data_IF_904126026603
#
_entry.id   IF_904126026603
#
_cell.length_a   1.000
_cell.length_b   1.000
_cell.length_c   1.000
_cell.angle_alpha   90.00
_cell.angle_beta   90.00
_cell.angle_gamma   90.00
#
_symmetry.space_group_name_H-M   'P 1'
#
loop_
_entity.id
_entity.type
_entity.pdbx_description
1 polymer ?
#
# COMPACT_ATOMS: atom_id res chain seq x y z
N UNK A 1 17.50 9.63 -1.30
CA UNK A 1 18.71 9.18 -1.58
C UNK A 1 19.21 10.58 -2.88
N UNK A 2 20.15 11.20 -2.23
CA UNK A 2 21.31 12.26 -3.38
C UNK A 2 21.20 13.55 -2.31
N UNK A 3 21.88 12.98 -1.17
CA UNK A 3 22.03 14.27 -0.09
C UNK A 3 23.63 14.73 -0.14
N UNK A 4 23.37 15.70 -0.03
CA UNK A 4 24.88 16.78 0.33
C UNK A 4 25.84 16.52 1.49
N UNK A 5 27.28 15.71 1.20
CA UNK A 5 27.73 15.66 2.28
C UNK A 5 29.10 16.67 2.40
N UNK A 6 29.24 17.76 1.76
CA UNK A 6 29.48 18.85 1.89
C UNK A 6 29.78 19.61 3.87
N UNK A 7 31.13 19.78 4.08
CA UNK A 7 31.21 20.57 5.13
C UNK A 7 30.04 21.29 5.63
N UNK A 8 29.53 21.84 5.03
CA UNK A 8 28.18 22.70 5.37
C UNK A 8 26.39 21.62 5.66
N UNK A 9 26.70 20.95 4.98
CA UNK A 9 25.67 20.26 5.08
C UNK A 9 25.03 19.09 5.86
N UNK A 10 26.87 18.27 6.35
CA UNK A 10 26.98 17.48 7.23
C UNK A 10 26.41 17.54 8.51
N UNK A 11 25.55 18.68 8.95
CA UNK A 11 24.92 19.02 10.28
C UNK A 11 23.40 18.87 9.61
N UNK A 12 22.92 18.74 8.66
CA UNK A 12 21.69 18.90 8.01
C UNK A 12 21.40 17.37 7.96
N UNK A 13 19.72 16.96 8.34
CA UNK A 13 19.15 15.98 8.54
C UNK A 13 18.41 16.24 6.71
N UNK A 14 18.48 14.91 5.84
CA UNK A 14 17.90 14.61 4.87
C UNK A 14 16.28 15.86 4.35
N UNK A 15 16.01 15.72 5.69
CA UNK A 15 14.44 16.75 5.38
C UNK A 15 14.61 18.07 5.55
N UNK A 16 15.71 18.36 6.14
CA UNK A 16 16.31 19.99 6.67
C UNK A 16 17.02 20.30 4.34
N UNK A 17 17.92 19.34 4.15
CA UNK A 17 18.57 19.64 3.02
C UNK A 17 17.21 20.05 1.96
N UNK A 18 16.32 19.29 1.88
CA UNK A 18 15.50 18.73 0.92
C UNK A 18 13.90 20.18 1.20
N UNK A 19 14.09 20.99 2.39
CA UNK A 19 13.32 22.49 2.21
C UNK A 19 13.88 23.04 2.47
N UNK A 20 15.45 23.01 2.53
CA UNK A 20 15.92 24.26 1.92
C UNK A 20 16.20 24.37 0.41
N UNK A 21 16.34 23.50 -0.16
CA UNK A 21 15.57 24.01 -1.56
C UNK A 21 14.34 23.82 -1.89
N UNK A 22 13.69 23.79 -1.39
CA UNK A 22 12.12 23.97 -1.67
C UNK A 22 11.68 25.47 -0.93
N UNK A 23 12.53 25.41 -0.03
CA UNK A 23 12.16 27.41 0.14
C UNK A 23 12.34 28.24 -1.15
N UNK A 24 14.66 27.66 -1.55
CA UNK A 24 15.09 28.75 -2.55
C UNK A 24 13.79 28.74 -3.57
N UNK A 25 13.07 27.72 -4.28
CA UNK A 25 12.68 27.61 -5.04
C UNK A 25 10.91 28.38 -4.88
N UNK A 26 10.42 28.59 -3.67
CA UNK A 26 9.27 29.34 -3.44
C UNK A 26 10.12 30.73 -3.34
N UNK A 27 11.02 30.89 -2.76
CA UNK A 27 11.38 32.53 -3.10
C UNK A 27 11.69 32.75 -4.41
N UNK A 28 11.98 32.05 -5.34
CA UNK A 28 11.93 32.38 -7.26
C UNK A 28 10.63 32.32 -7.57
N UNK A 29 9.35 31.98 -7.14
CA UNK A 29 8.43 31.63 -7.66
C UNK A 29 7.35 32.59 -6.96
N UNK A 30 6.19 33.16 -7.69
CA UNK A 30 4.91 33.76 -7.29
C UNK A 30 4.24 33.36 -5.91
N UNK A 31 4.24 34.57 -5.31
CA UNK A 31 3.34 34.30 -3.86
C UNK A 31 2.36 33.20 -3.39
N UNK A 32 1.32 33.17 -4.78
CA UNK A 32 0.22 32.24 -4.96
C UNK A 32 0.10 30.66 -5.39
N UNK A 33 1.86 30.27 -5.15
CA UNK A 33 2.41 29.11 -5.97
C UNK A 33 2.54 28.25 -4.39
N UNK A 34 1.41 27.12 -4.54
CA UNK A 34 1.87 26.15 -3.70
C UNK A 34 3.03 25.39 -4.08
N UNK A 35 3.81 25.22 -2.51
CA UNK A 35 4.95 24.32 -3.28
C UNK A 35 5.27 23.32 -2.48
N UNK A 36 5.46 21.72 -2.40
CA UNK A 36 5.19 20.92 -1.72
C UNK A 36 6.80 20.50 -1.28
N UNK A 37 6.81 20.39 0.25
CA UNK A 37 8.26 19.75 0.95
C UNK A 37 7.36 17.79 1.18
N UNK A 38 8.10 17.22 0.15
CA UNK A 38 7.88 15.52 0.17
C UNK A 38 8.38 14.82 1.10
N UNK A 39 7.66 14.45 2.06
CA UNK A 39 7.61 13.48 3.33
C UNK A 39 7.86 11.95 3.20
N UNK A 40 9.00 11.85 2.62
CA UNK A 40 8.84 10.38 2.30
C UNK A 40 10.62 9.38 2.46
N UNK A 41 10.35 8.41 2.67
CA UNK A 41 11.71 7.78 2.96
C UNK A 41 12.49 8.72 4.23
N UNK A 42 13.62 9.04 3.33
CA UNK A 42 14.99 9.64 4.01
C UNK A 42 14.26 11.36 4.40
N UNK A 43 13.37 11.96 4.03
CA UNK A 43 12.64 12.96 4.39
C UNK A 43 11.10 12.54 5.05
N UNK A 44 10.89 11.42 5.43
CA UNK A 44 9.87 11.35 6.31
C UNK A 44 10.11 12.19 7.60
N UNK A 45 10.99 12.19 8.38
CA UNK A 45 10.85 12.41 9.73
C UNK A 45 11.28 14.61 9.30
N UNK A 46 10.04 15.03 10.38
CA UNK A 46 10.08 16.43 10.10
C UNK A 46 11.31 17.20 9.87
N UNK A 47 11.61 17.97 8.89
CA UNK A 47 13.07 19.14 9.08
C UNK A 47 13.14 19.55 10.57
N UNK A 48 14.60 19.44 11.35
CA UNK A 48 14.85 20.17 12.42
C UNK A 48 15.18 21.41 12.26
N UNK A 49 15.64 21.52 11.55
CA UNK A 49 16.86 22.38 11.82
C UNK A 49 16.23 24.01 10.53
N UNK A 50 16.01 23.73 9.68
CA UNK A 50 15.34 24.56 8.87
C UNK A 50 13.38 24.82 8.71
N UNK A 51 13.39 25.96 8.77
CA UNK A 51 11.78 26.30 8.64
C UNK A 51 11.31 26.55 7.75
N UNK A 52 9.60 26.02 6.86
CA UNK A 52 9.30 26.17 5.94
C UNK A 52 8.89 27.90 5.80
N UNK A 53 9.28 28.42 4.70
CA UNK A 53 8.49 29.39 4.21
C UNK A 53 7.33 29.57 3.88
N UNK A 54 6.76 30.88 3.81
CA UNK A 54 4.95 30.41 3.89
C UNK A 54 4.13 29.88 2.49
N UNK A 55 4.61 30.22 1.61
CA UNK A 55 4.58 29.26 0.27
C UNK A 55 4.62 27.95 0.31
N UNK A 56 5.21 27.34 1.51
CA UNK A 56 5.56 25.60 1.05
C UNK A 56 4.72 24.99 2.72
N UNK A 57 4.03 24.29 2.17
CA UNK A 57 3.49 22.96 2.42
C UNK A 57 4.01 21.72 2.62
N UNK A 58 3.84 21.08 3.70
CA UNK A 58 4.37 19.23 3.45
C UNK A 58 3.17 18.56 2.61
N UNK A 59 3.65 17.75 2.28
CA UNK A 59 2.92 16.76 1.28
C UNK A 59 3.80 15.29 2.47
N UNK A 60 2.49 14.51 3.45
CA UNK A 60 3.68 13.84 4.13
C UNK A 60 2.83 12.42 3.59
N UNK A 61 4.01 11.48 3.14
CA UNK A 61 3.58 10.45 2.18
C UNK A 61 4.01 8.65 2.94
N UNK A 62 3.37 8.37 3.76
CA UNK A 62 3.60 7.06 4.78
C UNK A 62 3.42 6.02 4.09
N UNK A 63 4.07 6.12 3.23
CA UNK A 63 4.21 4.30 2.26
C UNK A 63 4.10 3.03 3.06
N UNK A 64 5.55 2.86 3.54
CA UNK A 64 5.71 1.83 4.58
C UNK A 64 5.67 1.71 5.75
N UNK A 65 4.26 1.81 6.14
CA UNK A 65 3.43 2.13 7.36
C UNK A 65 2.21 0.92 7.48
N UNK A 66 1.98 0.14 8.55
CA UNK A 66 1.05 -0.67 8.62
C UNK A 66 -0.12 -0.14 7.92
N UNK A 67 -1.24 -1.30 7.04
CA UNK A 67 -2.06 -0.87 6.34
C UNK A 67 -3.10 -1.80 7.14
N UNK A 68 -2.80 -2.36 7.87
CA UNK A 68 -3.59 -3.30 8.75
C UNK A 68 -4.22 -3.13 9.53
N UNK A 69 -3.75 -1.64 10.53
CA UNK A 69 -4.40 -0.85 11.88
C UNK A 69 -4.57 0.76 10.65
N UNK A 70 -5.11 1.18 11.25
CA UNK A 70 -5.10 3.06 11.24
C UNK A 70 -3.86 3.72 11.93
N UNK A 71 -3.60 4.73 11.11
CA UNK A 71 -2.38 5.19 11.29
C UNK A 71 -2.16 5.93 13.26
N UNK A 72 -3.64 6.39 13.86
CA UNK A 72 -3.68 6.80 14.86
C UNK A 72 -3.90 5.75 16.25
N UNK A 73 -3.91 4.57 15.60
CA UNK A 73 -4.16 3.33 16.21
C UNK A 73 -2.69 2.82 17.58
N UNK A 74 -3.16 3.42 18.86
CA UNK A 74 -2.36 3.06 20.11
C UNK A 74 -1.48 2.28 20.27
N UNK A 75 -2.09 0.84 19.97
CA UNK A 75 -1.54 -0.14 19.98
C UNK A 75 -0.84 -0.45 18.68
N UNK A 76 -1.15 0.10 17.30
CA UNK A 76 0.42 -0.18 16.48
C UNK A 76 1.58 0.59 16.44
N UNK A 77 2.44 -0.46 17.33
CA UNK A 77 3.91 0.22 16.81
C UNK A 77 4.80 0.39 15.82
N UNK A 78 4.11 -0.32 15.00
CA UNK A 78 4.58 -0.30 12.97
C UNK A 78 4.45 1.64 12.63
N UNK A 79 2.80 2.01 13.33
CA UNK A 79 2.69 2.90 13.15
C UNK A 79 2.98 4.63 14.04
N UNK A 80 2.94 3.91 15.49
CA UNK A 80 3.30 4.79 15.91
C UNK A 80 4.35 6.39 15.40
N UNK A 81 5.67 5.67 14.98
CA UNK A 81 6.78 6.71 14.63
C UNK A 81 6.02 7.31 13.00
N UNK A 82 5.30 6.75 12.25
CA UNK A 82 4.77 7.95 11.35
C UNK A 82 3.94 8.68 11.81
N UNK A 83 2.26 8.20 12.63
CA UNK A 83 1.76 8.55 13.43
C UNK A 83 2.54 10.47 14.40
N UNK A 84 3.55 10.18 14.46
CA UNK A 84 4.48 11.31 15.77
C UNK A 84 4.71 11.57 14.36
N UNK A 85 5.67 11.37 12.97
CA UNK A 85 6.10 12.04 11.88
C UNK A 85 4.98 13.14 11.53
N UNK A 86 3.95 13.04 11.40
CA UNK A 86 2.59 13.62 11.08
C UNK A 86 2.37 14.74 11.61
N UNK A 87 2.17 14.23 13.20
CA UNK A 87 2.29 15.47 14.08
C UNK A 87 2.93 16.17 14.01
N UNK A 88 4.19 15.92 14.05
CA UNK A 88 5.24 17.16 14.16
C UNK A 88 5.41 17.72 12.80
N UNK A 89 5.20 17.24 11.67
CA UNK A 89 4.76 18.04 10.75
C UNK A 89 3.69 18.98 10.50
N UNK A 90 2.97 18.36 11.21
CA UNK A 90 1.46 19.10 11.40
C UNK A 90 2.14 20.68 12.21
N UNK A 91 2.61 20.54 13.49
CA UNK A 91 3.18 21.63 13.91
C UNK A 91 4.75 22.35 13.44
N UNK A 92 5.15 21.81 12.43
CA UNK A 92 6.64 22.33 11.95
C UNK A 92 6.40 23.34 10.97
N UNK A 93 5.03 23.09 9.77
CA UNK A 93 4.51 23.45 8.87
C UNK A 93 3.26 24.59 9.40
N UNK A 94 3.23 24.45 11.12
CA UNK A 94 1.94 25.57 11.14
C UNK A 94 0.30 24.72 10.55
N UNK A 95 0.19 23.47 10.39
CA UNK A 95 -0.94 23.22 10.00
C UNK A 95 -1.05 23.13 8.32
N UNK A 96 0.13 23.32 7.67
CA UNK A 96 0.01 23.24 6.40
C UNK A 96 0.72 22.22 5.40
N UNK A 97 -0.02 21.20 5.92
CA UNK A 97 0.04 19.74 5.42
C UNK A 97 -0.65 19.16 4.65
N UNK A 98 -0.19 18.28 3.55
CA UNK A 98 -1.53 17.25 2.86
C UNK A 98 -0.89 16.15 2.86
N UNK A 99 -1.62 14.82 3.02
CA UNK A 99 -1.40 13.90 3.25
C UNK A 99 -1.39 12.76 1.51
N UNK A 100 -0.40 11.95 1.38
CA UNK A 100 -0.46 11.13 0.07
C UNK A 100 -0.31 10.31 0.94
N UNK A 101 -1.48 9.67 0.50
CA UNK A 101 -1.82 7.82 0.25
C UNK A 101 -2.07 6.87 -0.35
N UNK A 102 -1.70 5.50 -0.23
CA UNK A 102 -1.52 4.56 -1.32
C UNK A 102 -2.12 3.40 -1.17
N UNK A 103 -3.88 3.64 -1.05
CA UNK A 103 -4.64 2.59 -1.09
C UNK A 103 -5.03 1.97 -2.33
N UNK A 104 -4.39 2.65 -3.33
CA UNK A 104 -4.62 1.88 -4.87
C UNK A 104 -3.32 1.72 -4.89
N UNK A 105 -1.93 1.89 -4.60
CA UNK A 105 -0.23 1.25 -4.61
C UNK A 105 -0.40 -0.29 -4.91
N UNK A 106 -0.42 0.02 -6.68
CA UNK A 106 -0.17 -1.85 -7.01
C UNK A 106 1.68 -2.22 -7.25
N UNK A 107 2.41 -1.07 -7.32
CA UNK A 107 3.50 -1.34 -6.14
C UNK A 107 3.60 -1.95 -4.99
N UNK A 108 3.28 -1.14 -4.03
CA UNK A 108 3.26 -1.35 -2.46
C UNK A 108 2.55 -2.76 -2.17
N UNK A 109 1.42 -2.93 -3.01
CA UNK A 109 0.75 -4.02 -2.70
C UNK A 109 1.19 -5.08 -3.70
N UNK A 110 2.41 -4.89 -4.48
CA UNK A 110 2.40 -6.14 -5.58
C UNK A 110 1.67 -6.47 -6.41
N UNK A 111 0.46 -5.69 -7.05
CA UNK A 111 -0.70 -5.89 -7.83
C UNK A 111 -1.27 -7.12 -6.82
N UNK A 112 -1.48 -7.71 -5.88
CA UNK A 112 -2.08 -8.02 -4.74
C UNK A 112 -3.63 -7.83 -4.61
N UNK A 113 -4.73 -8.38 -4.71
CA UNK A 113 -6.00 -7.69 -4.29
C UNK A 113 -5.65 -7.67 -2.52
N UNK A 114 -5.78 -6.32 -2.20
CA UNK A 114 -5.43 -5.64 -0.60
C UNK A 114 -6.70 -5.17 -0.88
N UNK A 115 -7.95 -5.94 0.51
CA UNK A 115 -9.17 -4.24 0.34
C UNK A 115 -8.24 -3.74 1.61
N UNK A 116 -9.11 -2.26 1.73
CA UNK A 116 -9.00 -1.63 2.72
C UNK A 116 -9.55 -0.76 3.00
N UNK A 117 -10.77 -0.75 3.17
CA UNK A 117 -12.40 0.09 3.47
C UNK A 117 -11.90 0.68 4.78
N UNK A 118 -11.96 -0.15 5.98
CA UNK A 118 -12.07 0.26 6.94
C UNK A 118 -10.92 0.81 7.48
N UNK A 119 -10.31 0.39 7.13
CA UNK A 119 -8.23 1.34 7.30
C UNK A 119 -8.31 2.63 6.95
N UNK A 120 -8.65 2.62 5.41
CA UNK A 120 -8.81 3.84 4.96
C UNK A 120 -9.87 4.71 5.86
N UNK A 121 -10.97 4.47 5.70
CA UNK A 121 -11.90 5.27 6.27
C UNK A 121 -11.09 5.83 7.99
N UNK A 122 -11.13 5.26 8.78
CA UNK A 122 -10.55 5.78 9.70
C UNK A 122 -9.25 6.38 10.25
N UNK A 123 -8.89 6.14 8.74
CA UNK A 123 -7.22 7.15 8.60
C UNK A 123 -7.50 8.53 7.78
N UNK A 124 -8.67 8.42 6.97
CA UNK A 124 -9.45 9.92 6.76
C UNK A 124 -9.73 10.98 8.11
N UNK A 125 -10.71 10.09 8.81
CA UNK A 125 -11.35 10.87 9.90
C UNK A 125 -10.26 10.82 10.39
N UNK A 126 -9.30 10.32 10.92
CA UNK A 126 -8.06 10.97 11.64
C UNK A 126 -7.07 12.25 11.32
N UNK A 127 -6.98 12.44 9.99
CA UNK A 127 -6.45 13.14 9.18
C UNK A 127 -6.58 14.12 9.16
N UNK A 128 -8.76 14.40 9.14
CA UNK A 128 -9.41 15.44 9.05
C UNK A 128 -9.49 16.22 10.44
N UNK A 129 -8.95 15.37 11.61
CA UNK A 129 -9.35 15.75 12.81
C UNK A 129 -8.24 16.51 13.07
N UNK A 130 -6.84 15.43 12.85
CA UNK A 130 -5.62 16.58 13.11
C UNK A 130 -5.45 17.53 12.34
N UNK A 131 -6.36 17.85 11.27
CA UNK A 131 -5.88 19.38 10.88
C UNK A 131 -5.35 19.22 9.12
N UNK A 132 -4.98 18.10 8.68
CA UNK A 132 -4.55 17.87 7.38
C UNK A 132 -5.52 18.37 6.50
N UNK A 133 -4.86 19.46 5.51
CA UNK A 133 -5.50 20.18 4.86
C UNK A 133 -6.14 19.43 3.20
N UNK A 134 -5.70 18.12 3.29
CA UNK A 134 -5.81 17.80 1.51
C UNK A 134 -5.41 15.82 1.78
N UNK A 135 -6.12 15.23 0.86
CA UNK A 135 -5.64 14.10 0.96
C UNK A 135 -5.18 13.89 -0.70
N UNK A 136 -4.11 12.80 -0.91
CA UNK A 136 -4.18 12.46 -2.28
C UNK A 136 -4.03 10.41 -2.10
N UNK A 137 -4.49 10.00 -3.00
CA UNK A 137 -4.19 8.85 -3.32
C UNK A 137 -3.49 8.43 -4.69
N UNK A 138 -2.33 7.67 -4.45
CA UNK A 138 -1.91 7.17 -5.65
C UNK A 138 -2.60 5.72 -6.63
N UNK A 139 -2.42 6.13 -7.84
CA UNK A 139 -3.31 4.91 -8.62
C UNK A 139 -2.58 4.25 -9.64
N UNK A 140 -2.92 3.49 -10.08
CA UNK A 140 -2.00 2.61 -11.54
C UNK A 140 -3.31 2.45 -12.23
N UNK A 141 -4.29 3.13 -12.62
CA UNK A 141 -5.10 3.40 -13.79
C UNK A 141 -6.14 2.68 -13.21
N UNK A 142 -6.50 1.40 -14.52
CA UNK A 142 -7.40 0.83 -14.43
C UNK A 142 -7.21 -0.49 -13.86
N UNK A 143 -5.79 -0.78 -13.76
CA UNK A 143 -5.31 -1.86 -12.55
C UNK A 143 -5.54 -2.07 -10.83
N UNK A 144 -5.52 -0.45 -10.33
CA UNK A 144 -6.04 0.26 -9.11
C UNK A 144 -7.62 0.17 -8.97
N UNK A 145 -8.37 0.55 -10.16
CA UNK A 145 -9.63 0.04 -10.42
C UNK A 145 -10.38 -1.14 -10.08
N UNK A 146 -9.37 -2.07 -10.92
CA UNK A 146 -9.61 -3.68 -10.64
C UNK A 146 -9.19 -3.78 -9.21
N UNK A 147 -8.18 -3.92 -8.88
CA UNK A 147 -7.55 -4.47 -7.73
C UNK A 147 -7.86 -4.10 -6.53
N UNK A 148 -8.06 -3.10 -6.30
CA UNK A 148 -8.56 -2.00 -5.05
C UNK A 148 -9.60 -0.91 -5.43
N UNK A 149 -10.22 -1.36 -6.07
CA UNK A 149 -11.58 -0.48 -6.32
C UNK A 149 -12.42 -0.12 -5.15
N UNK A 150 -12.70 -1.30 -4.52
CA UNK A 150 -13.16 -1.06 -2.95
C UNK A 150 -12.82 -0.08 -2.35
N UNK A 151 -11.10 0.08 -2.29
CA UNK A 151 -10.35 1.15 -1.27
C UNK A 151 -10.75 2.63 -2.34
N UNK A 152 -10.54 2.56 -3.14
CA UNK A 152 -10.56 3.67 -4.22
C UNK A 152 -12.24 4.18 -3.82
N UNK A 153 -12.95 3.97 -3.73
CA UNK A 153 -14.22 3.94 -3.56
C UNK A 153 -14.70 4.41 -2.26
N UNK A 154 -13.90 4.00 -1.20
CA UNK A 154 -14.03 4.27 0.35
C UNK A 154 -12.99 5.36 0.35
N UNK A 155 -12.20 5.83 -0.20
CA UNK A 155 -11.07 7.10 -0.20
C UNK A 155 -11.68 8.06 -0.78
N UNK A 156 -12.36 7.66 -2.04
CA UNK A 156 -13.37 8.96 -2.55
C UNK A 156 -14.35 9.36 -1.70
N UNK A 157 -14.97 8.47 -0.95
CA UNK A 157 -16.22 8.67 0.03
C UNK A 157 -16.08 9.73 0.58
N UNK A 158 -14.54 9.14 1.64
CA UNK A 158 -14.20 9.41 3.14
C UNK A 158 -13.28 10.87 2.81
N UNK A 159 -12.78 11.16 1.63
CA UNK A 159 -12.17 12.43 1.41
C UNK A 159 -13.68 13.76 1.89
N UNK A 160 -14.48 13.18 1.07
CA UNK A 160 -15.62 13.98 1.20
C UNK A 160 -15.96 14.26 2.74
N UNK A 161 -16.61 13.19 3.21
CA UNK A 161 -17.01 12.92 4.41
C UNK A 161 -16.54 11.50 4.77
N UNK A 162 -15.66 11.52 5.88
CA UNK A 162 -15.52 9.87 6.34
C UNK A 162 -16.33 8.95 7.19
N UNK A 163 -17.60 9.73 7.71
CA UNK A 163 -18.61 8.47 8.24
C UNK A 163 -19.32 7.80 7.17
N UNK A 164 -19.32 8.47 5.39
CA UNK A 164 -19.44 7.54 4.27
C UNK A 164 -18.82 6.16 4.14
N UNK A 165 -17.74 6.09 4.51
CA UNK A 165 -16.61 4.93 4.22
C UNK A 165 -17.21 3.72 4.76
N UNK A 166 -17.81 3.63 5.89
CA UNK A 166 -17.88 2.14 6.09
C UNK A 166 -19.39 1.66 4.35
N UNK A 167 -19.91 2.40 3.73
CA UNK A 167 -20.74 1.80 2.91
C UNK A 167 -20.06 1.68 1.66
N UNK A 168 -18.72 2.08 1.31
CA UNK A 168 -18.09 2.23 0.11
C UNK A 168 -17.63 0.40 -0.05
N UNK A 169 -17.51 -0.39 0.68
CA UNK A 169 -17.57 -1.93 0.10
C UNK A 169 -18.65 -2.14 -0.74
N UNK A 170 -20.09 -1.96 0.36
CA UNK A 170 -21.43 -2.16 -0.46
C UNK A 170 -21.56 -1.90 -1.92
N UNK A 171 -21.36 -0.04 -1.88
CA UNK A 171 -21.61 0.41 -3.03
C UNK A 171 -20.69 0.37 -4.10
N UNK A 172 -19.57 -0.16 -3.86
CA UNK A 172 -18.43 -0.71 -4.84
C UNK A 172 -19.09 -2.31 -5.67
N UNK A 173 -19.43 -2.85 -4.47
CA UNK A 173 -19.95 -4.04 -5.06
C UNK A 173 -21.15 -4.02 -6.07
N UNK A 174 -22.33 -3.35 -5.50
CA UNK A 174 -23.35 -2.68 -6.17
C UNK A 174 -23.22 -2.43 -7.95
N UNK A 175 -22.13 -1.47 -7.45
CA UNK A 175 -22.16 -0.79 -9.05
C UNK A 175 -20.95 -1.85 -9.89
N UNK A 176 -20.73 -2.88 -9.23
CA UNK A 176 -18.91 -3.44 -10.22
C UNK A 176 -19.74 -4.73 -10.44
N UNK A 177 -20.48 -5.38 -9.50
CA UNK A 177 -21.17 -6.67 -9.96
C UNK A 177 -22.46 -6.64 -9.26
N UNK A 178 -23.38 -5.99 -9.33
CA UNK A 178 -25.54 -6.14 -9.74
C UNK A 178 -25.42 -7.14 -8.70
N UNK A 179 -26.42 -8.25 -9.29
CA UNK A 179 -26.63 -9.04 -8.66
C UNK A 179 -26.43 -10.00 -7.55
N UNK A 180 -24.59 -10.10 -8.35
CA UNK A 180 -23.79 -10.66 -6.85
C UNK A 180 -23.06 -10.10 -5.69
N UNK A 181 -23.66 -8.18 -5.49
CA UNK A 181 -23.26 -7.76 -5.00
C UNK A 181 -23.23 -8.04 -3.27
N UNK A 182 -23.89 -8.87 -2.77
CA UNK A 182 -24.23 -9.40 -1.59
C UNK A 182 -23.27 -10.32 -1.22
N UNK A 183 -22.79 -11.20 -1.97
CA UNK A 183 -21.53 -12.48 -2.19
C UNK A 183 -20.61 -11.46 -2.13
N UNK A 184 -20.06 -10.76 -3.00
CA UNK A 184 -19.04 -10.25 -3.31
C UNK A 184 -18.57 -9.19 -1.98
N UNK A 185 -19.70 -8.57 -0.76
CA UNK A 185 -18.90 -7.94 -0.11
C UNK A 185 -18.92 -9.40 0.90
N UNK A 186 -19.82 -10.09 1.21
CA UNK A 186 -18.59 -10.98 1.92
C UNK A 186 -17.18 -11.81 1.58
N UNK A 187 -17.18 -11.89 0.24
CA UNK A 187 -15.66 -11.65 -0.31
C UNK A 187 -14.50 -11.41 0.06
N UNK A 188 -15.27 -9.90 -0.23
CA UNK A 188 -14.09 -8.87 -0.20
C UNK A 188 -13.61 -8.22 1.39
N UNK A 189 -15.19 -8.78 2.25
CA UNK A 189 -14.65 -8.51 3.84
C UNK A 189 -13.99 -9.37 4.19
N UNK A 190 -13.83 -10.74 3.79
CA UNK A 190 -13.08 -11.59 4.40
C UNK A 190 -11.82 -11.83 3.89
N UNK A 191 -11.44 -10.98 2.76
CA UNK A 191 -10.34 -11.05 2.23
C UNK A 191 -9.72 -9.69 2.34
N UNK A 192 -9.82 -8.56 3.20
CA UNK A 192 -9.76 -7.50 4.06
C UNK A 192 -9.14 -8.28 5.33
N UNK A 193 -10.17 -9.06 5.96
CA UNK A 193 -9.32 -9.81 7.05
C UNK A 193 -8.39 -10.66 7.19
N UNK A 194 -8.57 -11.25 6.30
CA UNK A 194 -6.83 -12.43 5.52
C UNK A 194 -5.62 -11.25 5.37
N UNK A 195 -5.99 -10.07 4.37
CA UNK A 195 -4.64 -9.14 4.15
C UNK A 195 -4.35 -8.39 5.36
N UNK A 196 -5.70 -8.38 6.17
CA UNK A 196 -4.83 -7.48 7.35
C UNK A 196 -3.98 -8.27 8.20
N UNK A 197 -3.73 -9.74 8.30
CA UNK A 197 -2.69 -10.36 8.72
C UNK A 197 -1.61 -10.25 7.85
N UNK A 198 -1.37 -9.98 6.68
CA UNK A 198 -0.27 -9.55 6.17
C UNK A 198 0.32 -8.17 5.76
N UNK A 199 -0.58 -7.21 5.81
CA UNK A 199 -0.31 -5.61 5.53
C UNK A 199 0.52 -4.85 6.66
N UNK A 200 0.82 -5.43 7.35
CA UNK A 200 1.52 -5.15 8.64
C UNK A 200 2.98 -4.30 8.58
N UNK A 201 3.62 -4.37 7.65
CA UNK A 201 5.04 -3.84 7.18
C UNK A 201 4.79 -2.65 5.81
N UNK A 202 5.34 -2.57 5.10
CA UNK A 202 5.87 -1.57 3.96
C UNK A 202 5.26 -3.00 2.43
N UNK A 203 6.15 -2.73 1.18
CA UNK A 203 6.41 -3.66 0.29
C UNK A 203 5.35 -5.11 0.87
N UNK A 204 4.47 -5.51 0.60
CA UNK A 204 4.14 -6.93 0.29
C UNK A 204 4.78 -7.93 0.07
N UNK A 205 5.66 -7.58 -1.22
CA UNK A 205 6.48 -8.63 -1.76
C UNK A 205 8.13 -8.99 -1.04
N UNK A 206 8.32 -7.80 -0.39
CA UNK A 206 9.17 -7.85 0.34
C UNK A 206 9.34 -8.09 2.09
N UNK A 207 8.67 -8.85 2.32
CA UNK A 207 8.44 -9.25 3.83
C UNK A 207 9.67 -8.97 4.70
N UNK A 208 9.74 -8.69 6.00
CA UNK A 208 10.73 -9.01 6.54
C UNK A 208 11.28 -10.27 7.21
N UNK A 209 12.48 -10.61 7.13
CA UNK A 209 12.85 -12.07 7.01
C UNK A 209 12.85 -12.70 8.83
N UNK A 210 11.85 -13.04 9.35
CA UNK A 210 11.63 -13.61 10.39
C UNK A 210 10.57 -14.17 10.53
N UNK A 211 10.78 -15.52 11.79
CA UNK A 211 9.45 -15.77 11.87
C UNK A 211 8.10 -15.82 12.11
N UNK A 212 7.65 -14.51 12.76
CA UNK A 212 6.77 -13.57 12.69
C UNK A 212 6.04 -13.92 11.88
N UNK A 213 6.84 -13.15 10.70
CA UNK A 213 6.31 -13.04 9.33
C UNK A 213 5.80 -14.10 8.52
N UNK A 214 6.55 -15.48 9.00
CA UNK A 214 6.01 -16.93 8.26
C UNK A 214 5.39 -17.04 8.81
N UNK A 215 4.87 -17.25 10.49
CA UNK A 215 3.29 -17.65 11.39
C UNK A 215 2.68 -17.13 10.55
N UNK A 216 2.59 -15.18 10.81
CA UNK A 216 1.93 -14.09 10.02
C UNK A 216 0.93 -14.74 8.51
N UNK A 217 1.90 -15.62 7.62
CA UNK A 217 1.65 -16.04 6.77
C UNK A 217 0.52 -17.17 6.50
N UNK A 218 1.37 -18.45 7.22
CA UNK A 218 0.32 -19.45 7.81
C UNK A 218 -0.79 -19.22 8.02
N UNK A 219 -0.83 -17.99 9.42
CA UNK A 219 -2.50 -17.65 9.49
C UNK A 219 -3.53 -17.21 8.50
N UNK A 220 -2.55 -16.17 7.56
CA UNK A 220 -3.37 -15.87 6.69
C UNK A 220 -4.21 -16.76 5.61
N UNK A 221 -2.85 -17.41 5.47
CA UNK A 221 -3.32 -19.12 4.09
C UNK A 221 -4.37 -19.87 4.71
N UNK A 222 -4.34 -20.05 5.94
CA UNK A 222 -5.50 -21.12 6.45
C UNK A 222 -6.53 -20.85 6.28
N UNK A 223 -7.27 -18.81 6.27
CA UNK A 223 -8.48 -18.74 5.83
C UNK A 223 -8.73 -18.74 4.19
N UNK A 224 -7.73 -18.94 3.15
CA UNK A 224 -7.93 -18.95 1.96
C UNK A 224 -8.70 -19.86 1.89
N UNK A 225 -9.47 -21.15 2.11
CA UNK A 225 -10.50 -22.20 1.36
C UNK A 225 -11.37 -21.47 1.43
N UNK A 226 -11.83 -20.58 2.98
CA UNK A 226 -13.36 -19.90 2.68
C UNK A 226 -13.29 -18.73 2.17
N UNK A 227 -12.24 -17.68 1.55
CA UNK A 227 -12.46 -16.16 0.51
C UNK A 227 -12.74 -17.14 -0.31
N UNK A 228 -11.74 -18.53 -1.02
CA UNK A 228 -12.22 -19.22 -2.36
C UNK A 228 -13.42 -19.84 -2.47
N UNK A 229 -14.27 -20.38 -1.61
CA UNK A 229 -15.48 -20.37 -1.43
C UNK A 229 -16.55 -19.07 -1.58
N UNK A 230 -16.39 -18.25 -0.88
CA UNK A 230 -16.96 -17.17 -1.17
C UNK A 230 -17.11 -16.60 -1.79
N UNK A 231 -15.94 -16.80 -3.10
CA UNK A 231 -15.76 -16.21 -4.56
C UNK A 231 -16.27 -17.14 -5.38
N UNK A 232 -16.36 -18.06 -5.03
CA UNK A 232 -17.24 -19.22 -6.21
C UNK A 232 -18.68 -18.95 -5.97
N UNK A 233 -19.38 -18.61 -4.46
CA UNK A 233 -20.30 -19.35 -4.26
C UNK A 233 -21.14 -17.11 -4.76
N UNK A 234 -20.24 -16.50 -5.03
CA UNK A 234 -20.39 -15.38 -5.81
C UNK A 234 -20.29 -15.31 -7.18
N UNK A 235 -19.77 -16.44 -7.54
CA UNK A 235 -19.48 -16.24 -9.44
C UNK A 235 -20.75 -17.18 -9.97
N UNK A 236 -21.29 -18.30 -8.68
CA UNK A 236 -22.42 -19.23 -8.91
C UNK A 236 -24.02 -17.97 -8.61
N UNK A 237 -23.87 -17.37 -8.25
CA UNK A 237 -25.25 -16.08 -8.14
C UNK A 237 -24.94 -15.11 -9.67
N UNK A 238 -23.91 -14.94 -10.30
CA UNK A 238 -23.90 -13.62 -11.09
C UNK A 238 -23.84 -14.32 -12.52
N UNK A 239 -24.01 -15.26 -13.02
CA UNK A 239 -24.14 -16.11 -14.35
C UNK A 239 -23.58 -15.08 -15.16
N UNK A 240 -21.82 -15.54 -15.27
CA UNK A 240 -21.33 -15.52 -16.89
C UNK A 240 -20.94 -13.40 -16.36
N UNK A 241 -21.16 -12.97 -15.26
CA UNK A 241 -20.41 -11.86 -15.19
C UNK A 241 -18.70 -11.58 -15.21
N UNK A 242 -18.91 -10.66 -16.38
CA UNK A 242 -17.08 -10.65 -16.30
C UNK A 242 -16.43 -9.94 -15.17
N UNK A 243 -16.91 -8.81 -15.03
CA UNK A 243 -16.43 -8.22 -13.77
C UNK A 243 -15.98 -9.38 -12.66
N UNK A 244 -16.79 -10.46 -12.00
CA UNK A 244 -16.64 -11.75 -11.20
C UNK A 244 -15.82 -12.31 -11.36
N UNK A 245 -15.67 -12.72 -12.95
CA UNK A 245 -14.80 -13.69 -13.24
C UNK A 245 -13.66 -12.97 -12.90
N UNK A 246 -13.26 -11.67 -13.56
CA UNK A 246 -12.08 -11.45 -13.22
C UNK A 246 -11.27 -11.62 -11.97
N UNK A 247 -12.61 -11.40 -10.73
CA UNK A 247 -11.69 -11.63 -9.43
C UNK A 247 -10.72 -12.99 -9.16
N UNK A 248 -11.11 -14.30 -9.74
CA UNK A 248 -10.63 -15.23 -9.35
C UNK A 248 -9.28 -15.38 -9.81
N UNK A 249 -9.01 -15.13 -10.93
CA UNK A 249 -7.27 -14.99 -11.52
C UNK A 249 -6.25 -13.91 -10.49
N UNK A 250 -7.15 -12.73 -9.77
CA UNK A 250 -6.32 -11.90 -9.07
C UNK A 250 -6.23 -12.64 -7.73
N UNK A 251 -7.32 -13.10 -6.70
CA UNK A 251 -7.56 -13.81 -5.89
C UNK A 251 -6.49 -15.28 -5.86
N UNK A 252 -5.96 -15.81 -6.89
CA UNK A 252 -5.02 -16.84 -6.94
C UNK A 252 -3.42 -16.25 -7.32
N UNK A 253 -3.59 -15.15 -7.78
CA UNK A 253 -2.12 -14.57 -8.17
C UNK A 253 -1.97 -13.88 -6.73
N UNK A 254 -2.70 -13.36 -6.01
CA UNK A 254 -2.51 -12.89 -4.38
C UNK A 254 -2.13 -14.39 -3.51
N UNK A 255 -3.22 -15.05 -3.28
CA UNK A 255 -2.83 -16.49 -2.91
C UNK A 255 -1.59 -17.25 -2.82
N UNK A 256 -0.84 -17.28 -4.14
CA UNK A 256 -0.11 -17.78 -5.07
C UNK A 256 1.64 -17.10 -4.36
N UNK A 257 1.26 -15.97 -4.42
CA UNK A 257 2.28 -14.35 -3.50
C UNK A 257 2.59 -14.91 -2.49
N UNK A 258 1.56 -14.84 -1.31
CA UNK A 258 1.42 -15.14 -0.17
C UNK A 258 1.89 -16.47 0.14
N UNK A 259 1.97 -17.28 -0.62
CA UNK A 259 1.91 -19.05 -0.12
C UNK A 259 3.79 -18.71 -1.06
N UNK A 260 4.45 -18.62 -1.90
CA UNK A 260 5.72 -18.24 -2.46
C UNK A 260 6.89 -17.36 -1.00
N UNK A 261 5.92 -16.07 -0.52
CA UNK A 261 6.39 -15.73 0.59
C UNK A 261 6.86 -15.99 1.85
N UNK A 262 5.65 -16.87 2.09
CA UNK A 262 5.73 -18.14 3.40
C UNK A 262 7.00 -19.34 2.97
N UNK A 263 7.10 -19.43 1.92
CA UNK A 263 8.05 -20.49 1.67
C UNK A 263 9.67 -19.59 1.92
N UNK A 264 9.57 -18.54 1.55
CA UNK A 264 10.52 -17.65 1.53
C UNK A 264 11.13 -17.20 2.73
N UNK A 265 10.39 -16.74 3.43
CA UNK A 265 10.54 -16.82 4.76
C UNK A 265 10.81 -18.14 5.97
N UNK A 266 10.41 -18.94 5.65
CA UNK A 266 10.31 -20.21 6.56
C UNK A 266 11.77 -20.08 6.06
N UNK A 267 12.15 -20.67 4.44
CA UNK A 267 13.97 -20.89 3.90
C UNK A 267 14.62 -19.73 4.88
N UNK A 268 14.46 -18.17 4.79
CA UNK A 268 15.38 -17.17 5.27
C UNK A 268 15.39 -17.52 6.82
N UNK A 269 14.35 -17.71 7.46
CA UNK A 269 14.43 -17.84 8.94
C UNK A 269 14.95 -19.41 9.92
N UNK A 270 14.76 -20.20 9.20
CA UNK A 270 14.86 -22.01 9.56
C UNK A 270 16.00 -22.23 9.52
N UNK A 271 17.02 -21.80 8.89
CA UNK A 271 18.34 -23.04 8.47
C UNK A 271 18.69 -21.93 7.30
N UNK A 272 18.46 -21.17 6.40
CA UNK A 272 19.23 -20.77 5.22
C UNK A 272 19.09 -22.01 4.44
N UNK A 273 18.24 -22.26 3.86
CA UNK A 273 17.83 -23.26 2.82
C UNK A 273 17.94 -22.79 1.53
N UNK A 274 18.87 -22.75 0.94
CA UNK A 274 19.12 -21.83 -0.43
C UNK A 274 18.46 -22.50 -1.50
N UNK A 275 18.24 -23.85 -1.66
CA UNK A 275 17.52 -24.15 -2.80
C UNK A 275 15.99 -23.76 -2.25
N UNK A 276 15.32 -23.93 -1.38
CA UNK A 276 13.90 -23.75 -0.38
C UNK A 276 13.58 -22.38 -0.83
N UNK A 277 14.87 -21.72 -0.59
CA UNK A 277 14.89 -20.31 -1.07
C UNK A 277 14.42 -19.66 -2.39
N UNK A 278 15.19 -20.10 -3.15
CA UNK A 278 15.38 -20.31 -4.56
C UNK A 278 14.06 -20.89 -5.47
N UNK A 279 13.66 -21.84 -4.96
CA UNK A 279 12.31 -22.58 -5.32
C UNK A 279 10.85 -21.36 -4.88
N UNK A 280 10.96 -20.54 -3.82
CA UNK A 280 10.07 -19.98 -3.64
C UNK A 280 10.81 -18.35 -4.00
N UNK A 281 11.63 -18.34 -4.55
CA UNK A 281 11.81 -16.97 -5.64
C UNK A 281 11.10 -17.25 -6.74
N UNK A 282 11.34 -18.20 -7.41
CA UNK A 282 10.98 -19.03 -8.64
C UNK A 282 9.02 -18.86 -8.86
N UNK A 283 8.79 -19.15 -7.30
CA UNK A 283 7.51 -19.42 -7.40
C UNK A 283 6.64 -17.86 -7.46
N UNK A 284 6.90 -17.28 -6.90
CA UNK A 284 6.55 -15.71 -6.81
C UNK A 284 6.76 -14.80 -8.26
N UNK A 285 7.55 -15.04 -9.03
CA UNK A 285 7.96 -15.42 -10.51
C UNK A 285 6.75 -15.85 -11.69
N UNK A 286 6.40 -16.90 -10.78
CA UNK A 286 5.41 -17.67 -11.70
C UNK A 286 4.19 -17.21 -11.46
N UNK A 287 3.47 -16.37 -9.83
CA UNK A 287 2.43 -16.25 -9.63
C UNK A 287 1.59 -15.58 -10.96
N UNK A 288 2.67 -14.14 -11.25
CA UNK A 288 2.01 -13.45 -12.33
C UNK A 288 1.67 -13.92 -13.38
N UNK A 289 1.63 -15.67 -13.66
CA UNK A 289 1.25 -16.02 -14.95
C UNK A 289 -0.71 -16.25 -14.14
N UNK A 290 -1.25 -15.95 -13.50
CA UNK A 290 -2.56 -15.98 -13.04
C UNK A 290 -3.29 -14.50 -13.28
N UNK A 291 -2.52 -13.75 -13.53
CA UNK A 291 -2.87 -12.29 -14.19
C UNK A 291 -2.61 -11.84 -15.67
N UNK A 292 -1.69 -12.61 -16.09
CA UNK A 292 -1.74 -12.63 -17.42
C UNK A 292 -2.43 -12.73 -18.42
N UNK A 293 -3.74 -13.86 -17.89
CA UNK A 293 -4.57 -14.17 -18.75
C UNK A 293 -5.50 -13.50 -18.46
N UNK A 294 -5.42 -12.99 -17.49
CA UNK A 294 -7.13 -11.36 -17.72
C UNK A 294 -6.34 -10.56 -18.98
N UNK A 295 -7.83 -10.25 -19.40
CA UNK A 295 -8.00 -8.93 -20.54
C UNK A 295 -7.12 -7.74 -19.85
N UNK A 296 -6.48 -7.27 -21.00
CA UNK A 296 -5.93 -5.75 -21.17
C UNK A 296 -7.12 -4.90 -20.71
N UNK A 297 -8.68 -4.95 -20.95
CA UNK A 297 -9.44 -4.35 -20.86
C UNK A 297 -9.53 -4.07 -19.40
N UNK A 298 -9.27 -5.73 -18.44
CA UNK A 298 -9.57 -5.24 -17.45
C UNK A 298 -8.35 -4.89 -16.60
N UNK A 299 -7.03 -5.40 -16.45
CA UNK A 299 -6.09 -4.72 -16.09
C UNK A 299 -5.20 -3.76 -16.51
N UNK A 300 -5.80 -3.12 -17.68
CA UNK A 300 -4.85 -1.50 -18.35
C UNK A 300 -3.18 -2.38 -18.72
N UNK A 301 -3.13 -1.27 -18.90
CA UNK A 301 -1.49 -1.41 -19.36
C UNK A 301 -0.65 -1.22 -18.36
N UNK A 302 -0.77 -1.34 -17.19
CA UNK A 302 0.17 -1.17 -15.62
C UNK A 302 0.06 -3.12 -15.43
N UNK A 303 -1.02 -3.79 -15.58
CA UNK A 303 -0.95 -5.16 -15.06
C UNK A 303 -0.41 -6.16 -16.43
N UNK A 304 -0.47 -5.07 -17.92
CA UNK A 304 -0.37 -5.83 -19.11
C UNK A 304 1.16 -5.87 -19.08
N UNK A 305 1.89 -4.89 -19.17
CA UNK A 305 3.64 -4.72 -19.29
C UNK A 305 4.14 -4.13 -18.16
N UNK A 306 3.49 -3.47 -17.11
CA UNK A 306 4.91 -3.12 -15.68
C UNK A 306 4.95 -4.27 -14.54
N UNK A 307 3.27 -4.74 -14.44
CA UNK A 307 3.53 -5.80 -13.57
C UNK A 307 4.46 -6.69 -13.76
N UNK A 308 4.81 -7.30 -14.53
CA UNK A 308 5.92 -8.38 -15.21
C UNK A 308 7.32 -7.91 -14.07
N UNK A 309 7.41 -6.40 -15.29
CA UNK A 309 8.82 -5.67 -14.84
C UNK A 309 8.65 -5.96 -13.45
N UNK A 310 7.58 -5.04 -12.28
CA UNK A 310 7.72 -4.90 -11.22
C UNK A 310 7.98 -6.37 -10.23
N UNK A 311 7.24 -7.63 -10.95
CA UNK A 311 7.35 -8.69 -10.20
C UNK A 311 9.10 -9.12 -10.50
N UNK A 312 9.77 -8.91 -11.69
CA UNK A 312 10.81 -9.40 -11.48
C UNK A 312 11.99 -8.75 -11.22
N UNK A 313 11.98 -7.58 -10.63
CA UNK A 313 12.50 -6.90 -9.46
C UNK A 313 12.14 -7.17 -7.85
N UNK A 314 11.41 -7.61 -7.71
CA UNK A 314 10.78 -8.35 -6.78
C UNK A 314 11.46 -9.39 -6.18
N UNK A 315 11.10 -10.27 -7.20
CA UNK A 315 12.26 -12.13 -7.51
C UNK A 315 13.89 -11.59 -7.29
N UNK A 316 14.16 -10.43 -8.20
CA UNK A 316 16.16 -10.34 -7.52
C UNK A 316 16.05 -9.80 -6.02
N UNK A 317 15.70 -8.93 -5.89
CA UNK A 317 15.24 -8.68 -4.47
C UNK A 317 15.04 -9.54 -3.53
N UNK A 318 14.22 -10.22 -3.35
CA UNK A 318 14.17 -11.38 -2.61
C UNK A 318 15.72 -12.66 -2.90
N UNK A 319 16.31 -12.64 -3.49
CA UNK A 319 17.63 -13.39 -4.07
C UNK A 319 18.87 -12.46 -3.62
N UNK A 320 18.74 -11.36 -3.83
CA UNK A 320 19.45 -10.33 -3.06
C UNK A 320 19.55 -10.33 -1.43
N UNK A 321 18.47 -10.21 -1.19
CA UNK A 321 18.16 -10.08 0.31
C UNK A 321 18.64 -11.35 1.08
N UNK A 322 18.97 -12.35 0.56
CA UNK A 322 19.55 -13.88 1.05
C UNK A 322 20.83 -13.93 0.56
N UNK A 323 21.54 -12.57 -0.02
CA UNK A 323 23.09 -12.55 -0.47
C UNK A 323 23.77 -11.59 0.72
N UNK A 324 22.62 -10.95 1.37
CA UNK A 324 23.41 -9.70 2.30
C UNK A 324 23.33 -10.20 3.82
N UNK A 325 23.01 -11.65 3.87
CA UNK A 325 23.16 -11.79 4.92
C UNK A 325 24.32 -12.46 5.45
N UNK A 326 25.56 -12.13 4.99
CA UNK A 326 26.92 -12.12 5.61
C UNK A 326 27.48 -11.56 6.27
#
# INVERSE_FOLDING_TARGET
GGWCACERCARLAPSDQGLLVCNAVADALAPDVRLFHLAYHDTLPPPESVRPAPGVSAEFAPRERCYAHPLDDPACVTNRPYRQAFEHHLERFAGRVHVFEYYGDAILFGGCAVPLVDVCGRDLEYYRRAGARGVSCLTFGRYSLWAHGANIEAFARASFRPAEAPAARTAHCVRRFGAAAGPMTRYLTALETLMARVVTYGDVKLPPARDATRATLDDALAAAPEVRRLLRDAAATARASASVAAEEPLLDYTLATLAALRQWAAAAAGARDEAAAEHAATALGDAIRHVASVPVEVKGSWGAYDLEIANAFYVASLRARRAAGG
#
